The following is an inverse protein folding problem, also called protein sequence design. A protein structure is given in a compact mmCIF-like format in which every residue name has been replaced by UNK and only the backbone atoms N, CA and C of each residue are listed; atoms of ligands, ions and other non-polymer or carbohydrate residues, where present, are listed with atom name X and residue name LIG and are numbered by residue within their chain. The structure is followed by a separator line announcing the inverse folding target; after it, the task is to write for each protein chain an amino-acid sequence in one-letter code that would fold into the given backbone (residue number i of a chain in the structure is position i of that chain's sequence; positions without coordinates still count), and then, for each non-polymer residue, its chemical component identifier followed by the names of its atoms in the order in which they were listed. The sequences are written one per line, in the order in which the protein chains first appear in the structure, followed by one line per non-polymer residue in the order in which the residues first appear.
data_IF_962581108875
#
_entry.id   IF_962581108875
#
_cell.length_a   1.000
_cell.length_b   1.000
_cell.length_c   1.000
_cell.angle_alpha   90.00
_cell.angle_beta   90.00
_cell.angle_gamma   90.00
#
_symmetry.space_group_name_H-M   'P 1'
#
loop_
_entity.id
_entity.type
_entity.pdbx_description
1 polymer ?
#
# COMPACT_ATOMS: atom_id res chain seq x y z
N UNK A 1 -15.53 -25.05 -4.93
CA UNK A 1 -14.66 -25.75 -5.14
C UNK A 1 -13.33 -25.05 -4.29
N UNK A 2 -12.48 -25.61 -3.58
CA UNK A 2 -12.12 -25.22 -2.13
C UNK A 2 -10.10 -25.19 -3.28
N UNK A 3 -10.02 -23.94 -3.16
CA UNK A 3 -8.62 -23.27 -3.52
C UNK A 3 -7.80 -22.56 -2.23
N UNK A 4 -6.56 -22.65 -2.37
CA UNK A 4 -5.64 -22.55 -1.77
C UNK A 4 -5.25 -21.07 -1.70
N UNK A 5 -5.06 -20.19 -1.21
CA UNK A 5 -4.95 -19.10 -1.46
C UNK A 5 -3.88 -18.16 -0.95
N UNK A 6 -2.54 -18.10 -1.15
CA UNK A 6 -1.38 -17.37 -0.38
C UNK A 6 -1.92 -15.60 -0.35
N UNK A 7 -1.37 -15.23 0.55
CA UNK A 7 -1.84 -14.08 1.04
C UNK A 7 -0.47 -13.23 1.65
N UNK A 8 -0.66 -11.83 1.18
CA UNK A 8 0.92 -11.03 1.32
C UNK A 8 0.03 -10.25 2.41
N UNK A 9 -0.92 -9.78 1.99
CA UNK A 9 -1.63 -8.41 3.26
C UNK A 9 -2.88 -8.51 2.91
N UNK A 10 -3.69 -7.90 3.81
CA UNK A 10 -5.08 -7.75 4.45
C UNK A 10 -6.05 -7.06 3.07
N UNK A 11 -5.24 -5.44 2.73
CA UNK A 11 -5.43 -4.96 1.19
C UNK A 11 -6.06 -5.66 0.30
N UNK A 12 -4.36 -6.42 -0.38
CA UNK A 12 -4.85 -7.67 -1.58
C UNK A 12 -5.71 -8.95 -1.17
N UNK A 13 -6.01 -8.95 -0.24
CA UNK A 13 -6.89 -10.26 0.14
C UNK A 13 -8.55 -9.65 0.07
N UNK A 14 -8.80 -8.44 -0.06
CA UNK A 14 -10.02 -8.63 0.12
C UNK A 14 -10.36 -8.17 -1.36
N UNK A 15 -10.11 -8.11 -2.57
CA UNK A 15 -10.58 -7.92 -3.61
C UNK A 15 -10.17 -9.46 -4.35
N UNK A 16 -9.25 -10.26 -4.19
CA UNK A 16 -8.83 -11.31 -3.92
C UNK A 16 -9.99 -12.57 -3.94
N UNK A 17 -10.20 -12.54 -2.33
CA UNK A 17 -11.07 -13.49 -1.78
C UNK A 17 -12.76 -13.30 -1.94
N UNK A 18 -12.75 -11.71 -2.39
CA UNK A 18 -14.49 -11.98 -3.04
C UNK A 18 -14.41 -12.13 -4.54
N UNK A 19 -13.57 -11.97 -5.39
CA UNK A 19 -13.60 -12.55 -6.81
C UNK A 19 -13.66 -14.21 -6.94
N UNK A 20 -12.87 -14.61 -5.70
CA UNK A 20 -12.92 -16.30 -5.94
C UNK A 20 -14.41 -16.32 -5.26
N UNK A 21 -14.65 -16.27 -4.66
CA UNK A 21 -16.04 -16.66 -4.44
C UNK A 21 -16.93 -16.13 -5.58
N UNK A 22 -17.17 -15.11 -5.71
CA UNK A 22 -17.98 -14.80 -6.62
C UNK A 22 -17.64 -15.85 -8.19
N UNK A 23 -16.60 -16.54 -8.43
CA UNK A 23 -16.57 -17.83 -9.21
C UNK A 23 -16.28 -18.89 -8.63
N UNK A 24 -16.90 -19.06 -7.51
CA UNK A 24 -17.56 -19.94 -7.04
C UNK A 24 -16.63 -20.92 -6.53
N UNK A 25 -15.35 -20.60 -6.08
CA UNK A 25 -14.64 -20.92 -5.64
C UNK A 25 -14.34 -20.96 -3.60
N UNK A 26 -14.83 -21.68 -3.10
CA UNK A 26 -14.15 -21.86 -1.35
C UNK A 26 -13.07 -21.65 -0.93
N UNK A 27 -12.26 -19.98 -0.82
CA UNK A 27 -10.67 -19.98 -0.74
C UNK A 27 -10.72 -19.91 0.78
N UNK A 28 -9.47 -21.46 1.22
CA UNK A 28 -8.45 -20.99 2.16
C UNK A 28 -7.38 -20.85 2.11
N UNK A 29 -7.47 -19.69 3.31
CA UNK A 29 -5.95 -18.61 3.22
C UNK A 29 -4.72 -18.69 3.84
N UNK A 30 -3.82 -18.67 3.05
CA UNK A 30 -2.40 -18.58 3.85
C UNK A 30 -1.57 -17.65 3.60
N UNK A 31 -1.80 -16.99 4.84
CA UNK A 31 -0.91 -15.57 5.02
C UNK A 31 0.53 -16.01 4.84
N UNK A 32 1.30 -15.85 4.50
CA UNK A 32 2.98 -15.73 4.28
C UNK A 32 3.45 -14.98 3.77
N UNK A 33 4.39 -13.66 4.20
CA UNK A 33 5.11 -13.12 3.42
C UNK A 33 6.62 -12.40 4.90
N UNK A 34 7.47 -13.29 4.65
CA UNK A 34 8.12 -13.51 5.23
C UNK A 34 9.41 -12.81 5.10
N UNK A 35 9.25 -11.28 4.31
CA UNK A 35 10.02 -10.24 4.32
C UNK A 35 9.26 -9.38 4.70
N UNK A 36 8.42 -8.89 5.50
CA UNK A 36 7.60 -7.70 6.02
C UNK A 36 8.57 -7.75 6.77
N UNK A 37 8.99 -6.29 7.16
CA UNK A 37 10.24 -5.63 7.68
C UNK A 37 9.81 -4.21 8.16
N UNK A 38 9.64 -3.93 9.58
CA UNK A 38 9.96 -4.30 10.77
C UNK A 38 9.08 -5.93 11.17
N UNK A 39 9.45 -6.63 12.06
CA UNK A 39 8.27 -7.38 12.61
C UNK A 39 7.36 -6.80 13.14
N UNK A 40 6.96 -5.70 13.41
CA UNK A 40 5.88 -4.73 14.08
C UNK A 40 4.70 -4.85 12.88
N UNK A 41 5.37 -3.96 11.16
CA UNK A 41 4.31 -4.42 10.32
C UNK A 41 3.94 -5.63 10.24
N UNK A 42 4.63 -6.74 10.44
CA UNK A 42 4.44 -8.06 9.72
C UNK A 42 3.45 -8.90 11.14
N UNK A 43 3.13 -8.33 12.22
CA UNK A 43 2.34 -8.62 13.53
C UNK A 43 1.10 -7.39 12.88
N UNK A 44 1.26 -6.92 12.72
CA UNK A 44 -0.07 -5.61 12.13
C UNK A 44 -0.92 -5.92 10.94
N UNK A 45 -0.10 -6.55 10.10
CA UNK A 45 -1.04 -7.02 8.50
C UNK A 45 -1.21 -8.10 8.85
N UNK A 46 -0.82 -9.17 9.68
CA UNK A 46 -1.34 -10.47 10.17
C UNK A 46 -2.62 -10.29 10.51
N UNK A 47 -2.73 -9.44 11.95
CA UNK A 47 -3.97 -8.93 12.63
C UNK A 47 -5.26 -8.18 11.57
N UNK A 48 -4.67 -7.54 10.50
CA UNK A 48 -5.89 -7.29 9.28
C UNK A 48 -6.21 -8.59 9.16
N UNK A 49 -5.59 -9.72 8.74
CA UNK A 49 -6.00 -10.73 7.89
C UNK A 49 -6.75 -11.31 8.86
N UNK A 50 -6.83 -11.84 10.34
CA UNK A 50 -6.84 -12.09 11.26
C UNK A 50 -8.76 -11.48 11.58
N UNK A 51 -8.40 -10.14 11.34
CA UNK A 51 -10.01 -9.68 11.32
C UNK A 51 -10.70 -9.76 10.24
N UNK A 52 -10.17 -10.03 9.27
CA UNK A 52 -10.88 -10.15 7.95
C UNK A 52 -11.52 -11.59 8.16
N UNK A 53 -10.76 -12.59 8.66
CA UNK A 53 -11.21 -14.02 9.05
C UNK A 53 -12.20 -14.13 9.99
N UNK A 54 -11.97 -13.27 11.19
CA UNK A 54 -13.30 -13.08 11.96
C UNK A 54 -14.42 -12.75 11.12
N UNK A 55 -14.50 -11.50 10.50
CA UNK A 55 -15.59 -10.83 9.93
C UNK A 55 -16.45 -11.82 8.77
N UNK A 56 -15.42 -12.94 8.19
CA UNK A 56 -16.16 -13.59 6.72
C UNK A 56 -16.00 -14.92 6.94
N UNK A 57 -15.70 -15.60 7.97
CA UNK A 57 -15.68 -16.56 8.79
C UNK A 57 -14.90 -17.78 7.65
N UNK A 58 -13.62 -17.25 6.82
CA UNK A 58 -12.73 -17.89 5.86
C UNK A 58 -11.82 -18.83 7.09
N UNK A 59 -11.53 -19.70 6.70
CA UNK A 59 -9.87 -20.74 7.09
C UNK A 59 -8.88 -19.50 7.02
N UNK A 60 -8.02 -19.67 8.02
CA UNK A 60 -6.99 -19.16 7.99
C UNK A 60 -5.65 -19.94 8.32
N UNK A 61 -4.61 -19.93 7.59
CA UNK A 61 -3.38 -20.95 7.86
C UNK A 61 -2.39 -19.71 7.93
N UNK A 62 -1.56 -20.11 8.88
CA UNK A 62 -0.49 -18.34 9.27
C UNK A 62 1.07 -19.58 9.04
N UNK A 63 1.60 -19.00 8.22
CA UNK A 63 3.21 -19.58 7.85
C UNK A 63 4.17 -18.73 8.43
N UNK A 64 5.38 -19.22 8.60
CA UNK A 64 6.53 -18.74 9.26
C UNK A 64 6.91 -17.36 9.02
N UNK A 65 7.08 -16.91 10.21
CA UNK A 65 7.97 -15.58 9.76
C UNK A 65 9.30 -15.26 10.11
N UNK A 66 10.17 -15.61 8.83
CA UNK A 66 11.32 -16.24 8.32
C UNK A 66 12.14 -14.80 7.82
N UNK A 67 12.71 -13.81 8.09
CA UNK A 67 13.08 -12.70 7.43
C UNK A 67 14.76 -13.23 7.19
N UNK A 68 15.08 -13.93 7.86
CA UNK A 68 16.76 -14.19 7.65
C UNK A 68 16.59 -14.94 6.00
N UNK A 69 15.84 -16.26 5.82
CA UNK A 69 15.59 -16.89 4.82
C UNK A 69 15.27 -15.82 3.49
N UNK A 70 14.47 -14.84 3.58
CA UNK A 70 14.25 -13.68 2.58
C UNK A 70 15.84 -13.09 2.03
N UNK A 71 16.42 -12.74 3.57
CA UNK A 71 17.47 -11.52 3.33
C UNK A 71 18.88 -12.58 2.49
N UNK A 72 18.60 -14.17 2.88
CA UNK A 72 19.77 -14.87 2.58
C UNK A 72 19.66 -15.24 0.99
N UNK A 73 18.44 -15.60 0.42
CA UNK A 73 18.15 -15.53 -0.76
C UNK A 73 18.39 -14.17 -1.68
N UNK A 74 18.25 -13.31 -1.13
CA UNK A 74 18.15 -11.59 -2.15
C UNK A 74 19.53 -11.85 -1.94
N UNK A 75 20.71 -11.83 -0.60
CA UNK A 75 22.05 -11.76 -0.79
C UNK A 75 23.30 -12.55 -1.76
N UNK A 76 22.29 -13.74 -2.01
CA UNK A 76 23.10 -14.67 -2.45
C UNK A 76 23.80 -14.17 -4.13
N UNK A 77 22.57 -13.48 -4.68
CA UNK A 77 21.95 -13.36 -5.87
C UNK A 77 22.82 -11.39 -5.36
N UNK A 78 23.05 -10.67 -5.05
CA UNK A 78 23.91 -9.56 -5.09
C UNK A 78 25.05 -9.65 -4.83
N UNK A 79 25.51 -10.65 -4.24
CA UNK A 79 26.97 -10.62 -4.29
C UNK A 79 27.68 -11.74 -5.49
N UNK A 80 26.60 -11.46 -6.79
CA UNK A 80 26.86 -11.69 -7.95
C UNK A 80 26.36 -10.77 -9.15
N UNK A 81 26.41 -9.40 -8.50
CA UNK A 81 25.73 -8.22 -9.92
C UNK A 81 25.80 -6.77 -8.80
N UNK A 82 26.42 -6.02 -9.31
CA UNK A 82 26.71 -4.69 -9.27
C UNK A 82 25.36 -3.43 -8.38
N UNK A 83 25.15 -2.64 -7.53
CA UNK A 83 24.32 -2.39 -7.13
C UNK A 83 23.38 -1.61 -8.08
N UNK A 84 23.17 -1.60 -9.06
CA UNK A 84 22.28 -1.42 -10.14
C UNK A 84 20.34 -1.45 -9.56
N UNK A 85 19.94 -0.41 -10.95
CA UNK A 85 18.40 -0.51 -10.79
C UNK A 85 18.42 -2.22 -11.44
N UNK A 86 18.68 -2.47 -11.98
CA UNK A 86 18.78 -4.44 -12.09
C UNK A 86 18.65 -5.20 -10.92
N UNK A 87 19.40 -4.83 -10.14
CA UNK A 87 19.17 -5.57 -8.94
C UNK A 87 17.65 -5.62 -8.11
N UNK A 88 17.67 -4.15 -8.29
CA UNK A 88 15.63 -3.85 -7.99
C UNK A 88 14.95 -5.07 -8.64
N UNK A 89 14.71 -5.50 -9.71
CA UNK A 89 13.85 -6.34 -10.47
C UNK A 89 14.11 -7.58 -10.14
N UNK A 90 15.65 -7.94 -9.98
CA UNK A 90 15.75 -9.11 -9.76
C UNK A 90 15.44 -9.59 -8.03
N UNK A 91 15.60 -8.95 -7.72
CA UNK A 91 14.95 -9.00 -5.96
C UNK A 91 13.44 -8.81 -6.04
N UNK A 92 12.44 -8.27 -6.58
CA UNK A 92 11.55 -8.48 -6.49
C UNK A 92 10.45 -10.21 -7.09
N UNK A 93 11.04 -10.61 -8.04
CA UNK A 93 11.13 -11.75 -8.86
C UNK A 93 11.61 -12.86 -7.54
N UNK A 94 13.08 -12.92 -7.12
CA UNK A 94 13.11 -13.82 -5.90
C UNK A 94 12.02 -13.82 -4.79
N UNK A 95 11.10 -12.56 -4.43
CA UNK A 95 10.75 -12.31 -3.42
C UNK A 95 9.21 -12.85 -4.01
N UNK A 96 9.10 -12.81 -5.01
CA UNK A 96 7.81 -13.53 -5.53
C UNK A 96 7.90 -14.92 -5.22
N UNK A 97 9.07 -15.82 -5.98
CA UNK A 97 9.54 -17.12 -5.91
C UNK A 97 8.98 -17.83 -4.84
N UNK A 98 10.02 -16.84 -3.70
CA UNK A 98 9.86 -17.45 -2.46
C UNK A 98 8.39 -18.31 -1.91
N UNK A 99 7.90 -16.92 -2.12
CA UNK A 99 6.57 -16.99 -1.34
C UNK A 99 5.66 -18.34 -2.19
N UNK A 100 5.59 -17.90 -3.57
CA UNK A 100 5.14 -18.85 -4.55
C UNK A 100 5.35 -20.37 -4.53
N UNK A 101 6.88 -20.51 -4.21
CA UNK A 101 7.33 -22.12 -3.54
C UNK A 101 6.83 -22.58 -2.30
N UNK A 102 6.38 -21.45 -1.29
CA UNK A 102 5.96 -22.24 -0.01
C UNK A 102 4.58 -22.10 -0.42
N UNK A 103 3.68 -21.29 -0.88
CA UNK A 103 2.33 -21.35 -1.28
C UNK A 103 1.95 -22.94 -1.76
N UNK A 104 2.83 -23.43 -2.70
CA UNK A 104 2.58 -24.72 -3.38
C UNK A 104 2.99 -25.77 -3.21
N UNK A 105 3.84 -25.89 -1.86
CA UNK A 105 4.22 -26.73 -1.00
C UNK A 105 3.11 -26.76 -0.04
N UNK A 106 2.49 -26.18 0.62
CA UNK A 106 1.76 -26.00 1.50
C UNK A 106 0.63 -26.47 1.30
N UNK A 107 -0.37 -26.21 0.15
CA UNK A 107 -1.08 -26.47 -0.36
C UNK A 107 -1.07 -28.03 -0.91
N UNK A 108 -0.18 -28.42 -1.48
CA UNK A 108 0.58 -29.78 -1.55
C UNK A 108 0.07 -30.71 -0.34
N UNK A 109 0.88 -29.97 0.66
CA UNK A 109 0.85 -30.71 2.29
C UNK A 109 0.09 -31.21 2.62
N UNK A 110 -1.28 -30.12 2.42
CA UNK A 110 -2.51 -29.74 2.88
C UNK A 110 -3.29 -30.81 1.74
N UNK A 111 -3.24 -31.30 0.85
CA UNK A 111 -4.07 -32.36 -0.57
C UNK A 111 -5.30 -30.98 -1.08
N UNK A 112 -4.18 -29.60 -0.85
CA UNK A 112 -5.20 -29.06 -2.59
C UNK A 112 -4.90 -29.20 -3.74
N UNK A 113 -5.91 -29.02 -4.44
CA UNK A 113 -5.90 -29.45 -5.74
C UNK A 113 -5.45 -28.33 -6.93
N UNK A 114 -5.43 -27.00 -5.87
CA UNK A 114 -5.64 -25.94 -6.72
C UNK A 114 -4.99 -25.09 -5.83
N UNK A 115 -4.32 -23.87 -5.83
CA UNK A 115 -3.47 -22.89 -5.31
C UNK A 115 -3.74 -21.62 -6.24
N UNK A 116 -3.34 -20.64 -5.95
CA UNK A 116 -3.82 -18.56 -6.02
C UNK A 116 -2.96 -18.20 -4.77
N UNK A 117 -2.71 -16.78 -5.88
CA UNK A 117 -2.09 -15.67 -4.95
C UNK A 117 -2.69 -14.32 -4.69
N UNK A 118 -2.49 -13.83 -3.98
CA UNK A 118 -3.20 -12.11 -4.04
C UNK A 118 -1.78 -11.64 -4.31
N UNK A 119 -0.79 -11.83 -4.63
CA UNK A 119 0.21 -11.26 -5.25
C UNK A 119 -0.34 -10.60 -6.75
N UNK A 120 -1.57 -11.21 -7.24
CA UNK A 120 -2.11 -10.78 -8.68
C UNK A 120 -2.87 -9.70 -8.05
N UNK A 121 -3.25 -9.01 -7.33
CA UNK A 121 -4.33 -8.31 -6.61
C UNK A 121 -2.86 -6.76 -6.74
N UNK A 122 -1.82 -6.68 -6.49
CA UNK A 122 -1.06 -6.14 -6.14
C UNK A 122 -0.32 -4.85 -7.63
N UNK A 123 -0.92 -3.76 -7.59
CA UNK A 123 -0.24 -3.10 -9.04
C UNK A 123 1.37 -3.12 -8.66
N UNK A 124 2.15 -3.42 -7.33
CA UNK A 124 3.69 -3.26 -7.87
C UNK A 124 4.26 -4.66 -8.41
N UNK A 125 3.54 -5.40 -8.16
CA UNK A 125 3.72 -7.18 -8.84
C UNK A 125 3.48 -7.40 -10.64
N UNK A 126 4.46 -7.89 -11.29
CA UNK A 126 4.29 -8.43 -12.53
C UNK A 126 3.76 -9.51 -12.73
N UNK A 127 2.57 -9.30 -13.38
CA UNK A 127 1.81 -10.56 -13.45
C UNK A 127 2.27 -11.73 -14.25
N UNK A 128 3.37 -11.46 -15.76
CA UNK A 128 4.15 -12.04 -16.42
C UNK A 128 5.04 -12.60 -15.66
N UNK A 129 5.86 -12.44 -14.97
CA UNK A 129 6.61 -12.63 -13.94
C UNK A 129 6.43 -13.72 -12.64
N UNK A 130 4.83 -13.71 -12.57
CA UNK A 130 4.36 -14.41 -11.67
C UNK A 130 3.99 -15.87 -12.32
N UNK A 131 3.65 -15.44 -13.80
CA UNK A 131 3.54 -16.59 -14.31
C UNK A 131 4.27 -17.68 -14.94
N UNK A 132 5.39 -16.94 -14.90
CA UNK A 132 6.46 -17.63 -15.08
C UNK A 132 7.33 -18.12 -14.30
N UNK A 133 7.34 -17.96 -12.74
CA UNK A 133 7.69 -18.25 -12.02
C UNK A 133 7.08 -19.85 -11.43
N UNK A 134 5.09 -19.39 -11.79
CA UNK A 134 4.07 -20.74 -11.46
C UNK A 134 4.25 -21.54 -12.95
N UNK A 135 5.14 -20.98 -13.87
CA UNK A 135 5.19 -22.29 -14.90
C UNK A 135 6.49 -23.24 -14.67
N UNK A 136 7.27 -22.85 -14.26
CA UNK A 136 8.38 -23.01 -13.46
C UNK A 136 9.29 -24.07 -12.52
N UNK A 137 7.64 -23.61 -11.71
CA UNK A 137 7.53 -24.65 -10.76
C UNK A 137 6.53 -25.67 -10.57
N UNK A 138 6.32 -25.83 -12.55
CA UNK A 138 5.72 -27.18 -12.71
C UNK A 138 4.34 -27.30 -12.91
N UNK A 139 3.83 -27.19 -14.19
CA UNK A 139 2.32 -27.51 -14.77
C UNK A 139 1.83 -28.98 -14.40
N UNK A 140 2.70 -29.75 -14.44
CA UNK A 140 2.41 -31.22 -14.03
C UNK A 140 2.18 -31.24 -12.64
N UNK A 141 2.58 -30.90 -11.74
CA UNK A 141 3.24 -30.61 -10.49
C UNK A 141 1.06 -30.55 -9.85
N UNK A 142 0.36 -31.59 -8.60
CA UNK A 142 -0.56 -31.20 -7.90
C UNK A 142 0.10 -30.23 -6.64
N UNK A 143 -0.14 -29.56 -6.18
CA UNK A 143 -1.62 -28.58 -6.73
C UNK A 143 -0.98 -27.48 -7.96
N UNK A 144 -2.27 -27.52 -8.91
CA UNK A 144 -2.24 -26.70 -9.96
C UNK A 144 -2.15 -25.28 -9.54
N UNK A 145 -1.70 -24.31 -10.04
CA UNK A 145 -2.05 -22.68 -10.08
C UNK A 145 -2.85 -22.11 -10.70
N UNK A 146 -4.01 -21.54 -10.19
CA UNK A 146 -5.00 -20.59 -10.94
C UNK A 146 -4.30 -19.00 -11.07
N UNK A 147 -4.44 -18.40 -11.85
CA UNK A 147 -4.28 -17.13 -11.78
C UNK A 147 -5.79 -16.88 -12.71
N UNK A 148 -5.81 -15.71 -12.12
CA UNK A 148 -6.85 -14.65 -11.46
C UNK A 148 -6.35 -13.23 -11.90
N UNK A 149 -6.71 -12.57 -12.52
CA UNK A 149 -6.35 -10.84 -12.60
C UNK A 149 -7.43 -10.20 -11.74
N UNK A 150 -7.17 -10.47 -10.41
CA UNK A 150 -7.62 -9.42 -9.29
C UNK A 150 -7.81 -7.66 -9.64
N UNK A 151 -7.00 -7.23 -10.61
CA UNK A 151 -7.29 -5.95 -10.89
C UNK A 151 -8.09 -5.11 -11.66
N UNK A 152 -8.74 -6.44 -12.87
CA UNK A 152 -9.62 -6.72 -14.07
C UNK A 152 -11.05 -5.51 -12.75
N UNK A 153 -12.31 -5.29 -13.40
CA UNK A 153 -13.36 -5.23 -13.65
C UNK A 153 -13.99 -4.42 -12.05
N UNK A 154 -13.05 -3.11 -12.08
CA UNK A 154 -13.08 -2.81 -11.27
C UNK A 154 -12.82 -2.97 -9.68
N UNK A 155 -11.66 -3.81 -9.61
CA UNK A 155 -10.88 -4.73 -9.00
C UNK A 155 -9.80 -3.76 -7.64
N UNK A 156 -9.73 -3.03 -8.40
CA UNK A 156 -8.68 -1.94 -7.25
C UNK A 156 -9.36 -0.95 -6.72
N UNK A 157 -11.18 -0.99 -7.30
CA UNK A 157 -11.67 0.45 -6.58
C UNK A 157 -12.52 -0.54 -5.49
N UNK A 158 -13.02 -1.99 -5.83
CA UNK A 158 -13.20 -2.73 -4.88
C UNK A 158 -12.74 -2.65 -3.78
N UNK A 159 -11.01 -2.76 -4.26
CA UNK A 159 -10.30 -3.20 -2.74
C UNK A 159 -10.38 -1.85 -1.78
N UNK A 160 -10.27 -0.96 -2.38
CA UNK A 160 -10.37 0.43 -1.63
C UNK A 160 -11.48 0.96 -0.68
N UNK A 161 -12.93 0.36 -1.66
CA UNK A 161 -14.01 0.88 -0.79
C UNK A 161 -14.05 -0.86 0.40
N UNK A 162 -14.14 -2.10 0.27
CA UNK A 162 -13.86 -2.36 1.32
C UNK A 162 -12.90 -2.44 2.23
N UNK A 163 -11.59 -1.65 2.28
CA UNK A 163 -10.43 -1.25 2.98
C UNK A 163 -11.07 -0.33 4.00
N UNK A 164 -12.22 0.48 3.22
CA UNK A 164 -12.69 1.32 3.56
C UNK A 164 -13.81 1.41 4.66
N UNK A 165 -14.54 -0.08 4.15
CA UNK A 165 -15.65 0.16 4.81
C UNK A 165 -14.95 -0.94 6.44
N UNK A 166 -14.48 -2.07 6.32
CA UNK A 166 -13.61 -2.74 7.47
C UNK A 166 -12.74 -1.89 8.17
N UNK A 167 -12.56 -0.21 7.99
CA UNK A 167 -11.61 0.41 8.33
C UNK A 167 -10.15 -0.59 8.42
N UNK A 168 -9.49 -1.82 6.99
CA UNK A 168 -8.80 -2.10 7.02
C UNK A 168 -7.08 -1.14 6.69
N UNK A 169 -6.21 -1.31 7.67
CA UNK A 169 -5.35 -1.19 7.17
C UNK A 169 -4.21 -1.32 6.16
N UNK A 170 -3.94 0.22 5.60
CA UNK A 170 -3.26 0.11 4.14
C UNK A 170 -2.03 0.47 4.58
N UNK A 171 -1.31 -0.28 4.16
CA UNK A 171 0.61 0.27 4.12
C UNK A 171 0.44 0.81 2.72
N UNK A 172 2.00 1.95 3.17
CA UNK A 172 2.84 2.62 2.30
C UNK A 172 3.90 2.20 1.43
N UNK A 173 3.98 0.86 1.88
CA UNK A 173 5.33 0.64 1.10
C UNK A 173 5.04 -1.27 1.11
N UNK A 174 5.65 -2.27 0.12
CA UNK A 174 5.68 -3.51 -0.11
C UNK A 174 5.74 -4.55 1.02
N UNK A 175 6.45 -4.12 1.84
CA UNK A 175 6.93 -4.94 3.29
C UNK A 175 8.19 -5.06 3.90
N UNK A 176 8.80 -4.90 2.26
CA UNK A 176 10.62 -4.96 3.07
C UNK A 176 11.18 -4.23 3.29
N UNK A 177 12.54 -3.94 3.82
CA UNK A 177 13.28 -2.99 4.82
C UNK A 177 14.06 -2.58 3.31
N UNK A 178 14.35 -2.83 2.09
CA UNK A 178 14.43 -1.93 0.56
C UNK A 178 13.42 -1.26 0.03
N UNK A 179 12.50 -1.64 0.19
CA UNK A 179 11.04 -0.93 -0.18
C UNK A 179 10.01 0.45 0.74
N UNK A 180 11.16 0.34 2.34
CA UNK A 180 10.85 0.69 2.98
C UNK A 180 11.79 1.80 3.12
N UNK A 181 12.94 1.68 2.77
CA UNK A 181 14.00 2.60 2.52
C UNK A 181 13.82 3.42 1.02
N UNK A 182 13.22 2.95 0.12
CA UNK A 182 12.63 3.97 -0.64
C UNK A 182 11.81 4.50 -0.35
N UNK A 183 10.67 4.33 0.06
CA UNK A 183 9.79 5.28 0.18
C UNK A 183 10.30 6.31 1.04
N UNK A 184 10.98 5.75 2.33
CA UNK A 184 11.39 7.14 3.31
C UNK A 184 12.39 7.91 2.14
N UNK A 185 13.77 7.75 0.97
CA UNK A 185 13.92 8.64 0.10
C UNK A 185 12.91 9.11 -0.37
N UNK A 186 11.85 8.86 -1.04
CA UNK A 186 10.90 9.54 -1.82
C UNK A 186 10.18 10.74 -1.06
N UNK A 187 9.75 10.19 0.51
CA UNK A 187 8.97 11.21 1.39
C UNK A 187 10.05 12.39 1.70
N UNK A 188 11.59 12.09 2.25
CA UNK A 188 12.11 13.00 1.77
C UNK A 188 12.79 14.00 0.82
N UNK A 189 12.66 13.60 -0.17
CA UNK A 189 12.64 14.02 -1.57
C UNK A 189 11.28 14.87 -2.03
N UNK A 190 10.06 14.65 -1.75
CA UNK A 190 8.85 15.16 -1.88
C UNK A 190 8.93 16.48 -0.94
N UNK A 191 9.51 16.46 0.71
CA UNK A 191 9.29 17.21 1.69
C UNK A 191 10.58 18.73 0.93
N UNK A 192 11.97 17.80 0.68
CA UNK A 192 12.68 19.10 0.22
C UNK A 192 12.31 19.69 -0.83
N UNK A 193 11.86 19.27 -1.83
CA UNK A 193 11.04 20.07 -2.75
C UNK A 193 10.00 21.13 -2.43
N UNK A 194 8.74 20.05 -2.01
CA UNK A 194 7.93 21.03 -1.31
C UNK A 194 8.51 22.41 -0.49
N UNK A 195 9.71 22.15 0.50
CA UNK A 195 10.30 23.17 1.44
C UNK A 195 10.73 24.25 0.06
N UNK A 196 11.74 23.82 -0.90
CA UNK A 196 12.42 24.81 -2.19
C UNK A 196 10.84 25.40 -2.79
N UNK A 197 10.02 24.89 -3.17
CA UNK A 197 8.97 25.37 -3.86
C UNK A 197 7.87 26.64 -3.16
N UNK A 198 8.42 26.69 -1.56
CA UNK A 198 7.49 27.45 -0.85
C UNK A 198 8.89 28.05 -0.34
N UNK A 199 9.92 28.38 -0.69
CA UNK A 199 10.62 29.04 -0.10
C UNK A 199 10.90 30.28 -1.31
N UNK A 200 10.45 30.16 -2.56
CA UNK A 200 10.32 30.56 -4.18
C UNK A 200 8.94 31.72 -3.78
N UNK A 201 7.93 30.96 -2.84
CA UNK A 201 6.63 31.50 -3.28
C UNK A 201 6.48 32.29 -2.03
N UNK A 202 6.98 32.35 -0.87
CA UNK A 202 6.61 33.32 0.08
C UNK A 202 8.18 33.84 1.11
N UNK A 203 9.00 33.35 0.27
CA UNK A 203 10.28 33.60 0.93
C UNK A 203 10.99 32.65 2.18
N UNK A 204 12.37 32.77 2.79
CA UNK A 204 12.71 31.66 3.28
C UNK A 204 12.21 31.88 5.19
N UNK A 205 12.29 32.98 5.70
CA UNK A 205 11.38 33.01 7.08
C UNK A 205 10.18 32.57 7.29
N UNK A 206 9.02 33.11 6.12
CA UNK A 206 8.07 32.48 6.68
C UNK A 206 7.94 31.37 6.30
N UNK A 207 8.72 30.37 5.48
CA UNK A 207 8.68 28.99 4.97
C UNK A 207 9.26 28.39 6.29
N UNK A 208 10.21 28.88 7.02
CA UNK A 208 10.85 28.14 8.19
C UNK A 208 9.57 28.88 9.16
N UNK A 209 8.83 29.47 9.32
CA UNK A 209 7.59 29.59 10.29
C UNK A 209 6.37 28.77 9.61
N UNK A 210 6.04 28.48 8.62
CA UNK A 210 4.98 27.33 8.20
C UNK A 210 4.93 26.62 7.81
N UNK A 211 6.24 25.70 7.55
CA UNK A 211 6.56 24.51 7.34
C UNK A 211 6.84 23.46 8.39
N UNK A 212 6.15 23.94 9.88
CA UNK A 212 6.18 22.92 10.76
C UNK A 212 4.82 22.44 10.67
N UNK A 213 4.37 22.81 9.83
CA UNK A 213 2.73 22.37 9.62
C UNK A 213 2.93 21.63 8.50
N UNK A 214 4.21 21.09 7.80
CA UNK A 214 3.68 19.87 7.06
C UNK A 214 3.42 18.34 7.23
N UNK A 215 2.42 17.76 6.35
CA UNK A 215 1.66 16.98 6.86
C UNK A 215 1.37 17.05 7.95
N UNK A 216 0.65 18.27 8.95
CA UNK A 216 -0.06 18.08 9.79
C UNK A 216 -1.38 17.68 9.89
N UNK A 217 -1.83 17.02 11.04
CA UNK A 217 -3.14 15.77 10.44
C UNK A 217 -4.44 17.16 10.57
N UNK A 218 -4.22 18.12 11.58
CA UNK A 218 -5.31 19.15 11.92
C UNK A 218 -4.49 21.05 11.33
N UNK A 219 -4.83 21.83 10.72
CA UNK A 219 -4.46 23.24 9.90
C UNK A 219 -5.71 23.64 10.32
N UNK A 220 -5.35 24.45 10.64
CA UNK A 220 -6.67 25.93 11.16
C UNK A 220 -6.20 27.30 10.84
N UNK A 221 -7.48 27.84 10.23
CA UNK A 221 -7.52 29.13 9.28
C UNK A 221 -8.19 30.09 9.73
N UNK A 222 -7.84 30.88 11.07
CA UNK A 222 -6.57 31.61 10.88
C UNK A 222 -5.65 31.38 11.75
N UNK A 223 -5.99 30.42 12.84
CA UNK A 223 -4.99 30.22 14.17
C UNK A 223 -3.77 29.52 13.96
N UNK A 224 -3.64 29.02 12.93
CA UNK A 224 -2.24 28.41 12.83
C UNK A 224 -1.53 29.31 11.16
N UNK A 225 -2.53 29.32 10.64
CA UNK A 225 -2.13 30.25 9.46
C UNK A 225 -3.24 31.37 8.75
N UNK A 226 -2.58 32.91 9.29
CA UNK A 226 -3.26 34.12 8.74
C UNK A 226 -3.94 33.73 7.93
N UNK A 227 -5.19 34.64 7.62
CA UNK A 227 -6.30 34.92 6.75
C UNK A 227 -5.29 35.59 5.54
N UNK A 228 -4.90 36.81 5.54
CA UNK A 228 -3.96 37.51 4.95
C UNK A 228 -2.99 36.80 4.38
N UNK A 229 -2.18 35.50 4.69
CA UNK A 229 -1.16 35.24 4.27
C UNK A 229 -1.69 34.51 2.54
N UNK A 230 -3.03 33.99 3.22
CA UNK A 230 -3.56 32.84 2.12
C UNK A 230 -4.41 34.18 0.95
N UNK A 231 -4.47 35.44 1.34
CA UNK A 231 -5.33 36.25 1.02
C UNK A 231 -3.92 36.20 -0.61
N UNK A 232 -2.84 36.72 -0.37
CA UNK A 232 -1.95 37.24 -1.52
C UNK A 232 -0.84 36.01 -1.91
N UNK A 233 -0.96 35.22 -1.45
CA UNK A 233 -0.55 33.74 -2.08
C UNK A 233 -1.65 32.91 -2.26
N UNK A 234 -2.78 33.05 -2.29
CA UNK A 234 -4.12 31.67 -2.62
C UNK A 234 -3.43 30.49 -1.72
N UNK A 235 -4.57 29.77 -2.02
CA UNK A 235 -4.64 28.11 -1.30
C UNK A 235 -4.11 27.59 -1.63
N UNK A 236 -3.53 27.34 -3.21
CA UNK A 236 -2.10 27.24 -3.81
C UNK A 236 -1.14 26.58 -2.73
N UNK A 237 -0.78 27.46 -1.80
CA UNK A 237 0.12 26.94 -1.05
C UNK A 237 -0.03 26.29 0.38
N UNK A 238 -1.26 25.86 0.63
CA UNK A 238 -1.53 24.56 1.19
C UNK A 238 -1.18 23.51 0.27
N UNK A 239 -0.98 23.21 -0.98
CA UNK A 239 -0.35 21.94 -1.41
C UNK A 239 0.86 21.93 -0.93
N UNK A 240 1.77 23.03 -0.46
CA UNK A 240 3.34 22.50 0.02
C UNK A 240 3.19 22.13 1.31
N UNK A 241 2.27 22.16 2.27
CA UNK A 241 2.16 22.02 3.16
C UNK A 241 1.12 20.72 3.47
N UNK A 242 0.44 20.32 2.51
CA UNK A 242 -0.29 18.37 2.28
C UNK A 242 -0.96 18.35 3.61
N UNK A 243 -2.03 19.17 4.49
CA UNK A 243 -2.25 19.24 5.71
C UNK A 243 -3.50 18.18 5.40
N UNK A 244 -3.73 17.03 6.46
CA UNK A 244 -4.43 16.01 6.60
C UNK A 244 -6.50 16.74 6.28
N UNK A 245 -6.50 17.62 7.21
CA UNK A 245 -8.12 18.91 7.70
C UNK A 245 -7.61 19.50 7.68
N UNK A 246 -8.32 20.85 7.05
CA UNK A 246 -8.38 22.36 7.18
C UNK A 246 -9.71 22.45 7.92
N UNK A 247 -9.55 23.48 8.74
CA UNK A 247 -10.45 23.72 9.64
C UNK A 247 -10.26 25.18 9.67
N UNK A 248 -11.50 25.53 8.83
CA UNK A 248 -11.29 26.87 7.88
C UNK A 248 -12.62 28.08 8.62
N UNK A 249 -12.60 29.29 9.26
CA UNK A 249 -13.63 29.96 9.53
C UNK A 249 -14.64 30.09 8.25
N UNK A 250 -15.90 30.12 8.26
CA UNK A 250 -16.71 30.37 7.22
C UNK A 250 -16.89 31.64 6.93
N UNK A 251 -16.60 32.60 6.92
CA UNK A 251 -16.18 33.87 6.71
C UNK A 251 -15.00 33.90 5.66
N UNK A 252 -13.69 33.69 6.08
CA UNK A 252 -12.50 33.41 5.31
C UNK A 252 -12.81 32.31 4.28
N UNK A 253 -13.46 31.24 4.35
CA UNK A 253 -13.88 30.21 3.34
C UNK A 253 -14.78 31.04 2.09
N UNK A 254 -15.07 31.63 2.24
CA UNK A 254 -16.03 32.22 1.06
C UNK A 254 -15.43 33.25 0.05
N UNK A 255 -14.14 33.76 0.90
CA UNK A 255 -13.01 34.32 -0.38
C UNK A 255 -12.26 33.56 -1.39
N UNK A 256 -12.32 32.12 -0.86
CA UNK A 256 -11.95 31.09 -1.73
C UNK A 256 -13.23 30.40 -2.57
N UNK A 257 -14.31 30.84 -2.85
CA UNK A 257 -15.35 29.75 -2.67
C UNK A 257 -16.10 28.84 -2.45
N UNK A 258 -15.50 28.25 -1.13
CA UNK A 258 -15.44 27.41 0.05
C UNK A 258 -17.06 27.62 0.34
N UNK A 259 -17.89 27.02 0.54
CA UNK A 259 -19.09 27.31 0.90
C UNK A 259 -19.64 25.96 1.97
N UNK A 260 -18.81 24.53 1.68
CA UNK A 260 -19.63 23.56 2.39
C UNK A 260 -18.72 22.41 2.84
N UNK A 261 -18.63 21.84 3.57
CA UNK A 261 -17.66 21.22 4.67
C UNK A 261 -17.28 20.27 3.59
N UNK A 262 -16.33 19.93 3.00
CA UNK A 262 -16.23 19.08 1.81
C UNK A 262 -14.36 18.60 1.32
N UNK A 263 -14.19 17.90 0.40
CA UNK A 263 -12.89 17.80 -0.37
C UNK A 263 -13.21 18.52 -1.10
N UNK A 264 -11.98 19.58 -1.55
CA UNK A 264 -11.75 20.59 -2.27
C UNK A 264 -10.36 19.93 -3.14
N UNK A 265 -10.25 20.72 -4.19
CA UNK A 265 -9.18 20.41 -5.03
C UNK A 265 -8.25 22.16 -4.62
N UNK A 266 -6.84 21.22 -4.63
CA UNK A 266 -5.93 22.14 -4.40
C UNK A 266 -5.13 22.31 -5.18
N UNK A 267 -4.95 22.83 -6.65
CA UNK A 267 -4.01 22.33 -7.52
C UNK A 267 -3.84 20.96 -7.91
N UNK A 268 -2.88 19.68 -7.31
CA UNK A 268 -3.08 18.51 -7.96
C UNK A 268 -3.17 17.77 -6.43
N UNK A 269 -3.84 18.53 -5.71
CA UNK A 269 -3.95 17.45 -4.38
C UNK A 269 -5.66 18.06 -3.99
N UNK A 270 -5.73 17.16 -3.03
CA UNK A 270 -7.52 17.53 -2.44
C UNK A 270 -7.34 17.65 -1.15
N UNK A 271 -8.00 18.80 -0.60
CA UNK A 271 -7.93 18.61 1.11
C UNK A 271 -9.29 18.37 1.40
N UNK A 272 -9.29 18.06 2.79
CA UNK A 272 -11.34 17.87 3.42
C UNK A 272 -11.17 19.12 4.34
N UNK A 273 -11.77 20.22 4.00
CA UNK A 273 -11.99 21.60 4.47
C UNK A 273 -13.52 21.25 5.11
N UNK A 274 -13.17 21.46 6.71
CA UNK A 274 -14.51 21.37 7.26
C UNK A 274 -14.54 23.25 8.20
N UNK A 275 -15.58 23.74 7.44
CA UNK A 275 -16.43 24.91 7.66
C UNK A 275 -16.41 24.65 9.17
N UNK A 276 -15.99 26.05 9.91
CA UNK A 276 -17.06 26.38 11.82
C UNK A 276 -17.19 27.42 11.65
#
# INVERSE_FOLDING_TARGET
MKIFLHVCCAPDLTVSYRKLVEQGYDPVVFFYNPNIYPAQEYSKRLNEVKKLSDIWGFQLYEGDYEPDKFLEKIKRRENSLTANEENTLNRCYECMKLRLEKAKAEAKRLNFSMYSTTLLASPRKSHSDILEITNDLGKEDNPTFKYVNFRSNNGVHMAATICKTYNIYRQNYCGCSFSLNESKRYEEQSKQKNYKSLVELIGEELTQKYFKYYKKDLLRIPQDIPAKLLENVGLNFLKYLKPQIILMKKEIAQDFNIVTSSRYKIDNWKGKVILW
#
